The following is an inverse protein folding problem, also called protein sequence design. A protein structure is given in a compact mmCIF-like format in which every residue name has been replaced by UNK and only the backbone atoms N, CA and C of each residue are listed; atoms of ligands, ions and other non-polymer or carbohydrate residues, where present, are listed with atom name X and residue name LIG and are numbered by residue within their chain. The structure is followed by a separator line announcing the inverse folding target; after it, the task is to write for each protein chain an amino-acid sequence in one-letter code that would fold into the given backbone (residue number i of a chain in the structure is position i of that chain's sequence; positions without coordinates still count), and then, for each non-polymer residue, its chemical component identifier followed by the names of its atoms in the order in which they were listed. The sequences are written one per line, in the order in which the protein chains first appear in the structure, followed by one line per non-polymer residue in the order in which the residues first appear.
data_IF_690487881542
#
_entry.id   IF_690487881542
#
_cell.length_a   1.000
_cell.length_b   1.000
_cell.length_c   1.000
_cell.angle_alpha   90.00
_cell.angle_beta   90.00
_cell.angle_gamma   90.00
#
_symmetry.space_group_name_H-M   'P 1'
#
loop_
_entity.id
_entity.type
_entity.pdbx_description
1 polymer ?
#
# COMPACT_ATOMS: atom_id res chain seq x y z
N UNK A 1 8.21 -11.96 -14.30
CA UNK A 1 6.90 -11.22 -13.75
C UNK A 1 7.38 -9.90 -13.70
N UNK A 2 6.89 -8.63 -13.99
CA UNK A 2 6.66 -7.30 -13.85
C UNK A 2 6.29 -6.69 -12.36
N UNK A 3 6.33 -6.00 -11.77
CA UNK A 3 6.08 -5.89 -10.49
C UNK A 3 6.14 -4.00 -10.06
N UNK A 4 4.84 -3.38 -9.46
CA UNK A 4 5.04 -2.10 -9.16
C UNK A 4 5.12 -2.30 -7.71
N UNK A 5 5.80 -1.86 -6.77
CA UNK A 5 5.95 -1.64 -5.36
C UNK A 5 5.33 -0.13 -4.81
N UNK A 6 4.12 0.04 -4.25
CA UNK A 6 3.20 0.81 -3.95
C UNK A 6 3.05 0.88 -2.62
N UNK A 7 3.25 2.69 -2.24
CA UNK A 7 2.91 3.10 -1.03
C UNK A 7 1.51 3.68 -1.07
N UNK A 8 1.18 3.84 -0.20
CA UNK A 8 -0.14 3.97 -0.12
C UNK A 8 -0.42 5.77 0.26
N UNK A 9 -0.11 6.04 2.11
CA UNK A 9 0.02 7.61 1.99
C UNK A 9 0.89 8.42 1.03
N UNK A 10 0.69 9.48 0.66
CA UNK A 10 1.37 10.21 -0.51
C UNK A 10 1.58 9.90 -1.50
N UNK A 11 0.71 8.87 -2.28
CA UNK A 11 0.96 8.40 -3.05
C UNK A 11 -0.42 8.13 -3.89
N UNK A 12 -1.56 7.02 -3.21
CA UNK A 12 -2.70 7.10 -3.79
C UNK A 12 -3.60 7.79 -3.26
N UNK A 13 -3.64 7.96 -1.56
CA UNK A 13 -3.68 8.76 -0.21
C UNK A 13 -3.38 9.91 -0.67
N UNK A 14 -3.76 10.91 -1.21
CA UNK A 14 -2.99 12.21 -0.54
C UNK A 14 -3.79 12.98 0.91
N UNK A 15 -2.99 14.22 0.93
CA UNK A 15 -3.35 15.06 1.53
C UNK A 15 -4.68 15.36 1.75
N UNK A 16 -5.64 15.84 0.67
CA UNK A 16 -7.07 16.03 0.54
C UNK A 16 -7.86 15.04 1.22
N UNK A 17 -7.21 13.61 1.36
CA UNK A 17 -7.99 12.36 1.54
C UNK A 17 -7.75 11.55 3.26
N UNK A 18 -7.01 12.71 3.76
CA UNK A 18 -6.28 12.38 5.13
C UNK A 18 -8.10 12.77 5.69
N UNK A 19 -7.70 11.34 7.04
CA UNK A 19 -8.89 12.00 7.99
C UNK A 19 -10.39 11.21 6.90
N UNK A 20 -10.06 10.82 6.15
CA UNK A 20 -11.60 10.69 5.63
C UNK A 20 -12.02 9.16 6.24
N UNK A 21 -10.75 8.17 6.65
CA UNK A 21 -11.32 6.98 7.72
C UNK A 21 -12.24 7.45 8.59
N UNK A 22 -11.88 8.54 9.30
CA UNK A 22 -12.12 9.07 10.46
C UNK A 22 -14.09 9.53 10.40
N UNK A 23 -14.52 10.14 9.02
CA UNK A 23 -15.64 10.64 8.88
C UNK A 23 -16.34 9.41 8.74
N UNK A 24 -15.65 7.83 8.21
CA UNK A 24 -16.84 6.87 7.84
C UNK A 24 -16.96 6.43 8.98
N UNK A 25 -15.58 6.16 9.99
CA UNK A 25 -15.73 4.86 11.42
C UNK A 25 -16.92 6.30 12.00
N UNK A 26 -17.43 7.54 12.00
CA UNK A 26 -18.24 8.24 12.63
C UNK A 26 -19.74 7.97 12.51
N UNK A 27 -19.50 7.81 11.04
CA UNK A 27 -21.25 7.29 10.64
C UNK A 27 -21.42 6.05 10.43
N UNK A 28 -20.42 5.21 10.33
CA UNK A 28 -20.62 3.76 10.75
C UNK A 28 -21.38 3.39 12.43
N UNK A 29 -21.02 4.41 12.98
CA UNK A 29 -21.67 4.55 14.10
C UNK A 29 -20.12 4.05 15.65
N UNK A 30 -18.89 4.82 15.10
CA UNK A 30 -18.17 5.43 15.84
C UNK A 30 -16.82 3.98 15.84
N UNK A 31 -15.66 4.23 16.66
CA UNK A 31 -15.09 3.36 16.87
C UNK A 31 -14.83 3.30 18.76
N UNK A 32 -15.00 1.98 19.09
CA UNK A 32 -15.14 1.76 20.68
C UNK A 32 -13.84 1.92 21.17
N UNK A 33 -13.31 2.67 22.33
CA UNK A 33 -11.97 2.83 22.69
C UNK A 33 -11.33 1.61 22.44
N UNK A 34 -11.95 0.31 23.23
CA UNK A 34 -11.19 -1.29 22.89
C UNK A 34 -11.12 -1.70 21.59
N UNK A 35 -11.60 -0.96 20.36
CA UNK A 35 -11.56 -1.24 19.22
C UNK A 35 -9.89 -1.45 18.68
N UNK A 36 -9.36 -1.87 18.05
CA UNK A 36 -8.03 -2.07 17.39
C UNK A 36 -8.88 -1.58 16.11
N UNK A 37 -8.12 -1.65 14.59
CA UNK A 37 -8.02 -0.67 13.85
C UNK A 37 -8.55 -2.25 12.77
N UNK A 38 -8.08 -3.37 13.08
CA UNK A 38 -8.46 -4.68 12.29
C UNK A 38 -9.98 -5.25 12.59
N UNK A 39 -10.21 -4.33 13.87
CA UNK A 39 -11.50 -4.61 14.11
C UNK A 39 -12.64 -3.98 13.42
N UNK A 40 -12.58 -2.72 12.65
CA UNK A 40 -13.21 -1.90 11.86
C UNK A 40 -13.47 -2.44 10.60
N UNK A 41 -14.58 -2.53 10.09
CA UNK A 41 -14.87 -3.30 8.96
C UNK A 41 -14.34 -2.29 7.80
N UNK A 42 -13.86 -3.00 6.62
CA UNK A 42 -12.34 -2.97 6.02
C UNK A 42 -13.16 -1.82 5.08
N UNK A 43 -14.54 -1.39 4.86
CA UNK A 43 -14.99 0.12 4.22
C UNK A 43 -14.58 1.16 5.04
N UNK A 44 -14.49 1.12 6.22
CA UNK A 44 -14.61 2.48 7.10
C UNK A 44 -12.99 2.29 7.99
N UNK A 45 -12.23 1.15 7.45
CA UNK A 45 -10.80 1.17 8.33
C UNK A 45 -9.83 1.98 7.89
N UNK A 46 -9.69 2.71 6.52
CA UNK A 46 -8.27 2.85 6.13
C UNK A 46 -8.89 4.63 5.39
N UNK A 47 -7.90 5.42 5.04
CA UNK A 47 -8.41 6.65 3.90
C UNK A 47 -8.64 6.22 2.64
N UNK A 48 -9.37 6.86 1.93
CA UNK A 48 -9.61 7.08 0.55
C UNK A 48 -8.75 7.21 -0.39
N UNK A 49 -8.32 6.57 -1.56
CA UNK A 49 -7.61 6.47 -2.67
C UNK A 49 -8.31 7.90 -3.53
N UNK A 50 -7.18 8.77 -3.68
CA UNK A 50 -7.44 9.74 -4.85
C UNK A 50 -8.22 9.43 -5.96
N UNK A 51 -9.23 9.32 -6.80
CA UNK A 51 -9.92 8.99 -7.48
C UNK A 51 -9.06 9.61 -8.86
N UNK A 52 -7.95 10.11 -9.02
CA UNK A 52 -7.03 10.66 -10.11
C UNK A 52 -6.15 9.57 -10.31
N UNK A 53 -5.09 10.02 -8.69
CA UNK A 53 -4.10 9.10 -8.32
C UNK A 53 -4.95 7.37 -9.32
N UNK A 54 -5.85 7.16 -8.82
CA UNK A 54 -6.47 5.50 -8.90
C UNK A 54 -6.46 5.46 -10.45
N UNK A 55 -6.87 6.36 -11.43
CA UNK A 55 -6.89 6.33 -12.68
C UNK A 55 -5.95 6.47 -13.45
N UNK A 56 -4.90 7.11 -13.24
CA UNK A 56 -3.47 6.57 -13.52
C UNK A 56 -2.93 5.09 -12.80
N UNK A 57 -3.17 4.90 -11.94
CA UNK A 57 -2.77 3.50 -11.45
C UNK A 57 -3.24 2.51 -12.43
N UNK A 58 -4.35 2.68 -12.69
CA UNK A 58 -5.37 1.34 -13.79
C UNK A 58 -4.53 1.30 -14.41
N UNK A 59 -4.28 2.69 -15.49
CA UNK A 59 -3.72 2.83 -16.68
C UNK A 59 -2.05 2.06 -16.52
N UNK A 60 -1.18 2.45 -15.58
CA UNK A 60 -0.33 1.72 -15.48
C UNK A 60 -0.22 0.29 -15.44
N UNK A 61 -1.37 -0.32 -14.39
CA UNK A 61 -1.39 -1.56 -14.30
C UNK A 61 -1.81 -2.47 -16.02
N UNK A 62 -2.90 -1.64 -16.29
CA UNK A 62 -3.50 -2.45 -18.07
C UNK A 62 -2.22 -2.43 -18.62
N UNK A 63 -1.51 -1.34 -19.27
CA UNK A 63 -0.24 -1.42 -20.43
C UNK A 63 0.76 -2.16 -19.84
N UNK A 64 1.07 -1.97 -18.45
CA UNK A 64 2.44 -3.08 -18.06
C UNK A 64 2.20 -4.32 -17.60
N UNK A 65 0.71 -4.99 -17.13
CA UNK A 65 0.37 -5.97 -16.47
C UNK A 65 1.23 -6.23 -15.33
N UNK A 66 1.26 -5.46 -15.00
CA UNK A 66 2.55 -5.51 -13.75
C UNK A 66 1.40 -6.01 -12.56
N UNK A 67 2.38 -6.50 -11.62
CA UNK A 67 1.55 -7.15 -10.21
C UNK A 67 1.84 -5.85 -9.14
N UNK A 68 0.77 -6.06 -8.13
CA UNK A 68 1.06 -4.95 -7.34
C UNK A 68 1.65 -5.71 -5.97
N UNK A 69 2.65 -4.93 -5.56
CA UNK A 69 3.42 -5.67 -4.21
C UNK A 69 3.15 -4.38 -3.28
N UNK A 70 2.43 -4.67 -2.12
CA UNK A 70 2.26 -3.22 -1.10
C UNK A 70 3.26 -3.03 -0.49
N UNK A 71 4.12 -2.27 -0.03
CA UNK A 71 4.83 -1.90 0.96
C UNK A 71 4.48 -0.54 1.92
N UNK A 72 2.95 -0.82 2.06
CA UNK A 72 2.73 0.46 3.04
C UNK A 72 2.48 0.04 4.24
N UNK A 73 2.98 1.11 5.43
CA UNK A 73 2.35 0.97 6.71
C UNK A 73 0.79 0.26 6.89
N UNK A 74 0.40 0.41 5.82
CA UNK A 74 -1.11 -0.02 6.23
C UNK A 74 -1.53 -1.70 6.20
N UNK A 75 -0.48 -2.51 5.92
CA UNK A 75 -0.02 -3.45 6.06
C UNK A 75 -0.28 -3.79 7.75
N UNK A 76 0.11 -3.35 8.07
CA UNK A 76 -0.16 -3.67 9.99
C UNK A 76 -1.71 -3.59 10.38
N UNK A 77 -2.29 -3.38 9.90
CA UNK A 77 -3.67 -2.88 10.18
C UNK A 77 -4.69 -4.17 9.76
N UNK A 78 -3.95 -5.18 8.51
CA UNK A 78 -5.14 -5.67 7.68
C UNK A 78 -4.35 -6.77 6.87
N UNK A 79 -5.04 -7.73 6.64
CA UNK A 79 -4.53 -9.12 5.90
C UNK A 79 -4.49 -8.63 4.36
N UNK A 80 -4.06 -9.65 3.80
CA UNK A 80 -3.56 -9.12 2.28
C UNK A 80 -5.06 -9.63 1.50
N UNK A 81 -5.85 -10.00 1.67
CA UNK A 81 -7.24 -10.24 2.07
C UNK A 81 -7.92 -9.18 1.93
N UNK A 82 -8.35 -8.24 3.36
CA UNK A 82 -8.50 -6.96 3.56
C UNK A 82 -8.41 -6.18 2.78
N UNK A 83 -6.89 -5.70 2.26
CA UNK A 83 -6.33 -4.94 1.65
C UNK A 83 -6.76 -5.06 -0.06
N UNK A 84 -7.27 -6.41 -0.69
CA UNK A 84 -7.74 -6.56 -2.16
C UNK A 84 -9.51 -6.08 -2.37
N UNK A 85 -9.57 -5.90 -1.04
CA UNK A 85 -11.01 -6.01 -0.63
C UNK A 85 -11.17 -4.34 -0.86
N UNK A 86 -10.40 -3.88 -0.16
CA UNK A 86 -10.54 -2.24 -0.14
C UNK A 86 -9.84 -1.65 -1.43
N UNK A 87 -9.01 -2.24 -2.30
CA UNK A 87 -8.63 -2.06 -3.23
C UNK A 87 -9.72 -2.30 -4.21
N UNK A 88 -11.00 -3.07 -4.20
CA UNK A 88 -11.77 -2.70 -5.32
C UNK A 88 -13.20 -2.40 -4.68
N UNK A 89 -13.18 -1.66 -3.58
CA UNK A 89 -13.82 -0.73 -3.04
C UNK A 89 -13.45 0.67 -3.77
N UNK A 90 -12.22 1.18 -3.62
CA UNK A 90 -11.41 2.04 -4.40
C UNK A 90 -11.34 2.14 -5.66
N UNK A 91 -11.60 1.06 -6.65
CA UNK A 91 -11.69 0.96 -7.91
C UNK A 91 -10.56 0.66 -9.16
N UNK A 92 -9.59 0.15 -7.80
CA UNK A 92 -8.35 -0.16 -8.57
C UNK A 92 -8.47 -1.30 -9.10
N UNK A 93 -8.34 -1.59 -10.45
CA UNK A 93 -8.58 -2.96 -11.54
C UNK A 93 -7.95 -4.13 -10.99
N UNK A 94 -6.90 -4.32 -10.20
CA UNK A 94 -6.17 -5.52 -10.23
C UNK A 94 -6.16 -5.23 -8.63
N UNK A 95 -6.08 -6.79 -7.24
CA UNK A 95 -5.69 -6.79 -5.84
C UNK A 95 -4.64 -6.86 -5.98
N UNK A 96 -4.24 -6.72 -4.94
CA UNK A 96 -2.79 -6.75 -4.47
C UNK A 96 -1.81 -7.98 -4.33
N UNK A 97 -0.46 -8.41 -4.71
CA UNK A 97 -0.50 -9.46 -4.98
C UNK A 97 -0.02 -10.52 -3.04
N UNK A 98 1.12 -9.38 -3.54
CA UNK A 98 1.89 -9.21 -1.58
C UNK A 98 1.76 -8.22 -0.92
N UNK A 99 2.26 -8.57 0.04
CA UNK A 99 2.86 -7.43 0.91
C UNK A 99 4.49 -7.11 1.01
N UNK A 100 5.28 -6.37 1.47
CA UNK A 100 6.92 -6.35 1.50
C UNK A 100 6.62 -6.89 3.25
N UNK A 101 7.82 -7.65 3.41
CA UNK A 101 7.93 -7.82 5.05
C UNK A 101 8.40 -6.58 5.90
N UNK A 102 7.75 -7.07 7.20
CA UNK A 102 8.38 -6.10 8.35
C UNK A 102 9.71 -6.31 8.91
N UNK A 103 10.60 -6.11 8.87
CA UNK A 103 12.00 -5.92 9.13
C UNK A 103 12.15 -5.22 10.77
N UNK A 104 12.64 -6.30 11.55
CA UNK A 104 12.92 -6.38 12.63
C UNK A 104 13.90 -5.61 12.93
N UNK A 105 14.28 -4.12 12.49
CA UNK A 105 15.84 -3.46 12.68
C UNK A 105 15.53 -2.09 13.03
N UNK A 106 16.71 -1.43 13.67
CA UNK A 106 16.35 0.12 14.02
C UNK A 106 16.80 0.66 12.61
N UNK A 107 16.27 2.14 12.14
CA UNK A 107 16.91 2.29 11.26
C UNK A 107 15.84 3.91 10.94
N UNK A 108 16.35 4.52 10.28
CA UNK A 108 15.06 5.51 9.44
C UNK A 108 14.16 4.68 8.93
N UNK A 109 13.22 5.52 8.24
CA UNK A 109 12.32 4.99 7.40
C UNK A 109 12.33 4.78 6.53
N UNK A 110 13.59 5.59 5.30
CA UNK A 110 13.45 5.13 4.01
C UNK A 110 14.71 3.78 3.97
N UNK A 111 15.60 3.57 5.21
CA UNK A 111 15.95 2.53 5.43
C UNK A 111 15.57 1.28 5.78
N UNK A 112 14.64 1.08 6.48
CA UNK A 112 13.67 0.28 6.76
C UNK A 112 12.81 0.11 5.60
N UNK A 113 11.61 0.61 5.17
CA UNK A 113 11.35 0.58 3.81
C UNK A 113 12.46 -0.07 2.56
N UNK A 114 13.30 0.53 2.33
CA UNK A 114 14.29 -0.35 1.59
C UNK A 114 14.29 -1.74 1.73
N UNK A 115 14.76 -1.41 2.85
CA UNK A 115 15.34 -3.24 3.53
C UNK A 115 14.20 -4.04 2.94
N UNK A 116 12.94 -3.67 3.41
CA UNK A 116 11.45 -4.62 3.23
C UNK A 116 11.29 -4.64 1.94
N UNK A 117 11.89 -3.56 0.95
CA UNK A 117 11.73 -3.94 -0.35
C UNK A 117 12.19 -4.69 -0.88
N UNK A 118 13.94 -4.67 -0.59
CA UNK A 118 14.69 -5.71 -1.05
C UNK A 118 14.66 -6.71 -0.29
N UNK A 119 14.00 -7.43 0.35
CA UNK A 119 14.09 -8.63 1.11
C UNK A 119 12.86 -9.21 0.35
N UNK A 120 11.98 -9.12 0.22
CA UNK A 120 10.59 -9.54 -0.92
C UNK A 120 11.54 -9.71 -2.00
N UNK A 121 12.19 -8.67 -2.45
CA UNK A 121 12.67 -9.35 -4.08
C UNK A 121 13.61 -10.20 -3.89
N UNK A 122 14.67 -10.35 -2.77
CA UNK A 122 15.57 -11.51 -2.42
C UNK A 122 14.82 -12.88 -2.59
N UNK A 123 13.81 -12.77 -2.02
CA UNK A 123 12.30 -14.28 -1.82
C UNK A 123 11.79 -14.25 -3.15
N UNK A 124 11.98 -13.30 -4.31
CA UNK A 124 10.68 -13.66 -5.40
C UNK A 124 11.93 -13.39 -6.82
N UNK A 125 12.34 -14.43 -6.91
CA UNK A 125 14.02 -14.36 -8.06
C UNK A 125 12.93 -14.45 -9.55
N UNK A 126 11.64 -14.88 -9.55
CA UNK A 126 10.63 -14.15 -10.80
C UNK A 126 10.33 -12.81 -11.15
N UNK A 127 10.73 -12.43 -10.75
CA UNK A 127 10.61 -10.85 -10.95
C UNK A 127 11.44 -10.11 -12.03
N UNK A 128 11.31 -9.71 -13.02
CA UNK A 128 11.65 -9.34 -14.63
C UNK A 128 12.04 -7.90 -14.36
N UNK A 129 11.04 -7.33 -13.70
CA UNK A 129 11.39 -5.64 -13.76
C UNK A 129 10.44 -5.23 -12.54
N UNK A 130 10.96 -4.18 -11.83
CA UNK A 130 10.01 -3.60 -10.76
C UNK A 130 10.54 -2.34 -10.95
N UNK A 131 9.60 -1.65 -10.28
CA UNK A 131 9.40 -0.03 -9.68
C UNK A 131 8.60 0.02 -8.54
N UNK A 132 9.73 1.27 -7.35
CA UNK A 132 8.61 1.57 -6.72
C UNK A 132 8.11 2.90 -6.50
N UNK A 133 7.40 3.31 -6.15
CA UNK A 133 6.57 4.25 -5.97
C UNK A 133 6.03 5.14 -4.85
N UNK A 134 6.45 5.42 -4.24
CA UNK A 134 6.96 5.93 -2.59
C UNK A 134 7.18 7.75 -2.22
N UNK A 135 6.70 7.84 -1.59
CA UNK A 135 7.12 9.66 -0.87
C UNK A 135 8.29 9.76 -0.36
N UNK A 136 8.94 8.70 -0.06
CA UNK A 136 10.37 8.26 0.66
C UNK A 136 11.08 8.39 -0.52
N UNK A 137 12.16 9.13 -0.29
CA UNK A 137 13.55 9.23 -0.84
C UNK A 137 14.13 7.79 -0.10
N UNK A 138 13.92 7.02 -1.53
CA UNK A 138 14.93 5.75 -0.92
C UNK A 138 16.51 5.74 -1.98
N UNK A 139 16.68 6.53 -2.45
CA UNK A 139 17.77 6.29 -3.91
C UNK A 139 19.07 6.41 -3.30
N UNK A 140 19.34 6.10 -1.78
CA UNK A 140 20.56 5.97 -1.42
C UNK A 140 20.78 4.47 -1.11
N UNK A 141 19.77 3.53 -1.13
CA UNK A 141 19.44 2.19 -0.47
C UNK A 141 19.23 1.44 -1.37
N UNK A 142 18.54 1.72 -2.50
CA UNK A 142 17.45 0.70 -3.65
C UNK A 142 18.16 1.25 -5.17
N UNK A 143 18.85 0.45 -5.63
CA UNK A 143 19.41 0.92 -7.01
C UNK A 143 18.38 0.56 -7.91
N UNK A 144 17.28 1.51 -8.54
CA UNK A 144 16.98 1.28 -9.76
C UNK A 144 17.52 0.97 -10.78
N UNK A 145 17.37 0.40 -11.61
CA UNK A 145 18.27 -0.64 -12.66
C UNK A 145 16.99 -0.29 -13.82
#
# INVERSE_FOLDING_TARGET
MRVLILDHDGVVCLSNNWGSRLKKQKKWGGRKMSMTLREVPVEHRFDNFDKKAVKVLNEVLTETGAEIVVSSDWKLHGSLEDMGVYYDLMGVVKKPLDFTPIVDQSGTLELLRSLEIQQWLDNNKNVTSWVSVDDLDMSLFLWCI
#
